data_IF_912342091434
#
_entry.id   IF_912342091434
#
_cell.length_a   1.000
_cell.length_b   1.000
_cell.length_c   1.000
_cell.angle_alpha   90.00
_cell.angle_beta   90.00
_cell.angle_gamma   90.00
#
_symmetry.space_group_name_H-M   'P 1'
#
loop_
_entity.id
_entity.type
_entity.pdbx_description
1 polymer ?
#
# COMPACT_ATOMS: atom_id res chain seq x y z
N UNK A 1 -38.14 2.72 1.14
CA UNK A 1 -36.66 3.10 1.51
C UNK A 1 -36.16 2.18 2.21
N UNK A 2 -36.61 1.03 3.29
CA UNK A 2 -36.23 0.24 3.53
C UNK A 2 -35.78 -0.85 3.36
N UNK A 3 -36.51 -1.20 1.96
CA UNK A 3 -36.06 -2.34 0.83
C UNK A 3 -34.54 -1.86 0.41
N UNK A 4 -33.92 -0.87 -0.13
CA UNK A 4 -33.15 -0.46 -0.29
C UNK A 4 -31.87 -0.26 1.02
N UNK A 5 -32.17 -0.47 1.97
CA UNK A 5 -31.10 -0.29 2.93
C UNK A 5 -30.74 -1.77 3.49
N UNK A 6 -31.88 -2.65 3.52
CA UNK A 6 -31.31 -4.20 3.18
C UNK A 6 -31.02 -4.73 2.09
N UNK A 7 -30.78 -4.13 0.99
CA UNK A 7 -30.35 -4.62 -0.33
C UNK A 7 -28.80 -3.92 0.04
N UNK A 8 -28.55 -2.64 0.69
CA UNK A 8 -27.01 -2.26 -0.11
C UNK A 8 -26.52 -2.73 1.53
N UNK A 9 -27.15 -3.28 2.29
CA UNK A 9 -26.53 -4.19 3.81
C UNK A 9 -25.91 -5.56 3.40
N UNK A 10 -27.26 -5.95 2.54
CA UNK A 10 -26.73 -7.76 2.05
C UNK A 10 -25.39 -7.91 0.76
N UNK A 11 -25.14 -6.40 0.31
CA UNK A 11 -24.23 -6.37 -0.62
C UNK A 11 -22.98 -5.82 0.32
N UNK A 12 -23.09 -5.34 1.32
CA UNK A 12 -22.08 -5.13 2.74
C UNK A 12 -21.31 -6.61 3.07
N UNK A 13 -22.66 -7.69 3.55
CA UNK A 13 -22.65 -8.52 3.95
C UNK A 13 -22.25 -9.74 3.40
N UNK A 14 -22.26 -9.46 1.80
CA UNK A 14 -21.62 -10.49 0.55
C UNK A 14 -20.15 -10.02 0.87
N UNK A 15 -19.59 -8.88 0.83
CA UNK A 15 -18.10 -8.28 0.80
C UNK A 15 -16.98 -9.23 1.43
N UNK A 16 -17.80 -9.46 2.90
CA UNK A 16 -17.11 -9.78 4.04
C UNK A 16 -17.20 -11.95 4.01
N UNK A 17 -17.63 -12.30 3.32
CA UNK A 17 -17.86 -14.18 2.90
C UNK A 17 -16.57 -14.37 1.44
N UNK A 18 -16.17 -13.23 0.74
CA UNK A 18 -14.29 -13.67 0.12
C UNK A 18 -13.63 -13.74 1.44
N UNK A 19 -12.95 -14.73 1.49
CA UNK A 19 -12.00 -14.87 2.62
C UNK A 19 -11.02 -15.30 2.15
N UNK A 20 -10.05 -14.55 1.62
CA UNK A 20 -8.93 -14.87 0.62
C UNK A 20 -7.97 -15.27 1.83
N UNK A 21 -7.72 -16.55 1.51
CA UNK A 21 -6.46 -17.71 2.49
C UNK A 21 -5.45 -17.27 1.21
N UNK A 22 -4.39 -16.72 1.75
CA UNK A 22 -2.84 -16.61 0.98
C UNK A 22 -2.33 -17.88 1.16
N UNK A 23 -2.37 -19.03 0.61
CA UNK A 23 -1.57 -19.98 0.52
C UNK A 23 -0.19 -19.71 -0.33
N UNK A 24 0.87 -20.08 -0.28
CA UNK A 24 2.40 -19.73 -0.45
C UNK A 24 2.61 -20.10 -1.98
N UNK A 25 3.36 -18.79 -2.25
CA UNK A 25 3.95 -19.20 -4.06
C UNK A 25 5.30 -18.90 -3.72
N UNK A 26 6.46 -19.49 -4.72
CA UNK A 26 7.87 -19.52 -5.08
C UNK A 26 8.31 -18.03 -5.42
N UNK A 27 9.60 -17.93 -4.84
CA UNK A 27 9.85 -16.67 -5.04
C UNK A 27 10.81 -16.57 -6.50
N UNK A 28 10.40 -15.19 -6.83
CA UNK A 28 11.03 -14.39 -8.25
C UNK A 28 11.76 -13.40 -7.89
N UNK A 29 13.19 -12.96 -7.85
CA UNK A 29 14.12 -11.70 -7.19
C UNK A 29 13.83 -10.76 -8.30
N UNK A 30 12.94 -9.97 -8.27
CA UNK A 30 12.99 -8.62 -8.86
C UNK A 30 14.20 -7.76 -8.66
N UNK A 31 14.96 -7.04 -9.55
CA UNK A 31 16.01 -6.22 -9.50
C UNK A 31 15.31 -4.72 -8.48
N UNK A 32 16.62 -4.11 -7.57
CA UNK A 32 16.31 -3.51 -6.78
C UNK A 32 15.89 -2.05 -7.82
N UNK A 33 15.04 -1.09 -6.92
CA UNK A 33 14.41 0.11 -7.51
C UNK A 33 15.18 1.18 -7.92
N UNK A 34 15.19 1.81 -8.55
CA UNK A 34 16.37 2.91 -9.26
C UNK A 34 15.89 4.13 -8.68
N UNK A 35 16.87 4.73 -7.83
CA UNK A 35 16.74 6.00 -6.84
C UNK A 35 15.90 7.49 -7.42
N UNK A 36 15.23 6.64 -8.63
CA UNK A 36 14.57 8.32 -8.87
C UNK A 36 14.78 9.70 -9.60
N UNK A 37 15.67 10.13 -8.79
CA UNK A 37 16.80 11.34 -8.86
C UNK A 37 17.59 11.70 -10.30
N UNK A 38 17.32 11.10 -11.38
CA UNK A 38 17.93 10.90 -12.53
C UNK A 38 17.18 10.08 -13.01
N UNK A 39 16.83 10.93 -14.62
CA UNK A 39 15.89 10.21 -15.67
C UNK A 39 16.61 8.67 -15.68
N UNK A 40 15.99 7.81 -16.26
CA UNK A 40 16.45 6.53 -16.00
C UNK A 40 17.15 6.10 -17.76
N UNK A 41 18.36 5.48 -18.01
CA UNK A 41 18.71 5.18 -18.84
C UNK A 41 18.21 3.83 -19.89
N UNK A 42 17.84 3.87 -20.95
CA UNK A 42 17.07 2.94 -21.50
C UNK A 42 17.67 2.95 -23.04
N UNK A 43 17.88 1.70 -23.37
CA UNK A 43 18.55 0.97 -24.63
C UNK A 43 17.69 0.83 -25.86
N UNK A 44 16.29 1.24 -25.24
CA UNK A 44 14.91 0.47 -26.42
C UNK A 44 14.52 1.23 -27.55
N UNK A 45 14.51 1.06 -28.50
CA UNK A 45 13.94 1.64 -29.17
C UNK A 45 13.38 2.58 -29.48
N UNK A 46 13.56 3.78 -30.29
CA UNK A 46 12.79 5.66 -30.08
C UNK A 46 11.77 5.38 -31.16
N UNK A 47 10.83 5.53 -30.61
CA UNK A 47 9.14 5.49 -31.13
C UNK A 47 9.32 6.81 -31.36
N UNK A 48 8.78 7.56 -32.89
CA UNK A 48 8.44 8.61 -32.97
C UNK A 48 7.16 8.95 -32.74
N UNK A 49 6.32 9.95 -32.00
CA UNK A 49 4.55 9.70 -31.57
C UNK A 49 4.51 10.85 -32.62
N UNK A 50 5.43 11.84 -32.31
CA UNK A 50 5.34 13.48 -33.26
C UNK A 50 6.71 14.19 -33.40
N UNK A 51 6.72 15.22 -34.52
CA UNK A 51 7.70 16.03 -34.77
C UNK A 51 8.97 16.10 -33.37
N UNK A 52 8.11 16.65 -31.78
CA UNK A 52 8.37 16.75 -30.89
C UNK A 52 8.65 15.67 -30.19
N UNK A 53 7.97 14.78 -29.71
CA UNK A 53 7.56 14.03 -29.11
C UNK A 53 8.19 12.20 -29.49
N UNK A 54 8.70 11.82 -28.72
CA UNK A 54 9.73 10.47 -28.57
C UNK A 54 9.14 10.13 -27.75
N UNK A 55 9.36 8.61 -27.74
CA UNK A 55 8.87 7.40 -26.55
C UNK A 55 9.86 6.36 -26.70
N UNK A 56 10.40 5.92 -25.63
CA UNK A 56 11.27 4.65 -25.18
C UNK A 56 10.48 4.31 -24.37
N UNK A 57 10.51 2.84 -24.40
CA UNK A 57 9.32 1.67 -24.00
C UNK A 57 10.72 1.23 -22.37
N UNK A 58 9.92 1.44 -21.19
CA UNK A 58 10.88 1.25 -20.03
C UNK A 58 10.58 -0.59 -19.08
N UNK A 59 8.91 -0.32 -19.50
CA UNK A 59 8.32 -1.78 -19.07
C UNK A 59 7.21 -1.99 -19.56
N UNK A 60 6.78 -2.89 -20.61
CA UNK A 60 5.90 -3.08 -21.58
C UNK A 60 4.56 -3.01 -20.57
N UNK A 61 3.37 -2.13 -21.01
CA UNK A 61 1.92 -2.57 -20.49
C UNK A 61 1.56 -4.08 -21.32
N UNK A 62 0.07 -3.50 -20.67
CA UNK A 62 -1.26 -4.94 -21.50
C UNK A 62 -2.33 -4.12 -21.64
N UNK A 63 -3.21 -4.41 -22.65
CA UNK A 63 -4.53 -4.30 -23.07
C UNK A 63 -3.93 -3.37 -24.24
N UNK A 64 -5.20 -2.39 -24.46
CA UNK A 64 -5.18 -1.59 -25.57
C UNK A 64 -4.78 -0.09 -24.95
N UNK A 65 -5.03 0.74 -25.74
CA UNK A 65 -4.46 1.99 -26.18
C UNK A 65 -5.67 2.49 -25.84
N UNK A 66 -5.36 4.04 -24.44
CA UNK A 66 -6.56 4.59 -24.72
C UNK A 66 -7.35 5.42 -25.63
N UNK A 67 -8.62 5.50 -25.68
CA UNK A 67 -9.04 6.09 -26.73
C UNK A 67 -9.27 7.92 -27.07
N UNK A 68 -9.41 9.00 -27.71
CA UNK A 68 -9.68 10.05 -27.50
C UNK A 68 -10.62 10.24 -26.44
N UNK A 69 -10.29 11.32 -25.10
CA UNK A 69 -11.30 11.63 -24.28
C UNK A 69 -11.52 10.57 -23.04
N UNK A 70 -10.40 9.49 -23.19
CA UNK A 70 -10.03 8.55 -21.93
C UNK A 70 -10.01 9.45 -20.86
N UNK A 71 -10.16 8.90 -19.39
CA UNK A 71 -9.39 9.62 -18.52
C UNK A 71 -8.59 8.77 -18.16
N UNK A 72 -7.31 9.07 -17.85
CA UNK A 72 -5.92 8.65 -17.78
C UNK A 72 -5.22 8.56 -16.68
N UNK A 73 -5.34 7.83 -15.56
CA UNK A 73 -4.56 7.44 -14.39
C UNK A 73 -3.11 7.20 -14.88
N UNK A 74 -1.95 8.72 -14.14
CA UNK A 74 -0.50 7.86 -14.63
C UNK A 74 0.30 8.65 -12.99
N UNK A 75 1.08 7.73 -13.01
CA UNK A 75 2.27 8.34 -12.25
C UNK A 75 3.32 9.09 -13.62
N UNK A 76 4.02 9.96 -12.91
CA UNK A 76 5.34 10.72 -13.77
C UNK A 76 5.72 10.65 -12.57
N UNK A 77 7.63 11.75 -13.24
CA UNK A 77 8.27 12.63 -13.25
C UNK A 77 8.71 13.23 -14.25
N UNK A 78 9.44 14.56 -14.00
CA UNK A 78 9.31 15.66 -14.88
C UNK A 78 11.14 15.97 -14.38
N UNK A 79 11.78 16.60 -16.00
CA UNK A 79 13.39 16.62 -15.80
C UNK A 79 13.06 17.68 -17.24
N UNK A 80 13.73 18.31 -16.67
CA UNK A 80 14.04 19.26 -17.65
C UNK A 80 15.52 18.91 -18.58
N UNK A 81 15.60 18.68 -19.70
CA UNK A 81 16.44 17.59 -20.68
C UNK A 81 17.83 18.18 -20.47
N UNK A 82 18.01 20.04 -20.71
CA UNK A 82 19.46 20.31 -20.53
C UNK A 82 19.90 20.27 -19.20
N UNK A 83 19.68 20.80 -17.94
CA UNK A 83 19.92 21.18 -16.90
C UNK A 83 19.76 19.61 -16.26
N UNK A 84 18.70 18.31 -16.13
CA UNK A 84 18.55 17.47 -15.57
C UNK A 84 17.78 17.79 -14.47
N UNK A 85 17.58 18.91 -14.52
CA UNK A 85 16.90 19.50 -12.73
C UNK A 85 15.20 19.04 -12.77
N UNK A 86 14.96 17.97 -11.81
CA UNK A 86 13.60 17.67 -11.39
C UNK A 86 12.46 18.67 -10.99
N UNK A 87 11.75 18.40 -11.53
CA UNK A 87 10.84 19.68 -11.27
C UNK A 87 9.03 19.07 -9.85
N UNK A 88 9.25 17.93 -10.96
CA UNK A 88 7.94 17.01 -10.44
C UNK A 88 8.02 15.78 -10.25
N UNK A 89 7.29 14.80 -9.22
CA UNK A 89 7.60 13.80 -9.38
C UNK A 89 6.34 13.51 -8.21
N UNK A 90 5.03 12.70 -9.11
CA UNK A 90 3.92 12.35 -8.55
C UNK A 90 3.92 11.08 -7.46
N UNK A 91 5.30 10.16 -7.42
CA UNK A 91 5.21 9.22 -6.90
C UNK A 91 5.48 9.55 -5.48
N UNK A 92 6.74 10.69 -5.22
CA UNK A 92 7.00 11.29 -3.77
C UNK A 92 5.61 12.00 -3.19
N UNK A 93 4.88 12.53 -4.07
CA UNK A 93 3.52 12.98 -3.71
C UNK A 93 2.46 12.15 -3.00
N UNK A 94 2.19 10.86 -3.84
CA UNK A 94 1.62 9.72 -3.31
C UNK A 94 0.20 9.85 -3.91
N UNK A 95 0.34 11.23 -5.34
CA UNK A 95 -0.90 11.34 -5.71
C UNK A 95 -1.03 11.29 -7.45
N UNK A 96 -1.78 10.03 -8.24
CA UNK A 96 -1.26 9.91 -9.60
C UNK A 96 -2.32 11.12 -9.98
N UNK A 97 -1.57 11.59 -11.07
CA UNK A 97 -1.64 12.52 -11.78
C UNK A 97 -3.48 12.16 -12.86
N UNK A 98 -4.55 12.74 -12.81
CA UNK A 98 -5.89 12.45 -13.60
C UNK A 98 -5.19 13.43 -14.78
N UNK A 99 -5.48 12.65 -16.43
CA UNK A 99 -5.40 13.41 -17.31
C UNK A 99 -6.61 12.75 -18.73
N UNK A 100 -7.07 14.12 -19.07
CA UNK A 100 -8.35 13.49 -19.95
C UNK A 100 -7.88 13.80 -21.21
N UNK A 101 -7.36 13.11 -22.02
CA UNK A 101 -6.89 13.08 -23.46
C UNK A 101 -7.83 13.81 -24.52
N UNK A 102 -7.41 15.16 -24.60
CA UNK A 102 -7.81 15.88 -25.36
C UNK A 102 -8.69 17.57 -24.94
N UNK A 103 -8.19 17.08 -23.77
CA UNK A 103 -9.08 18.16 -22.50
C UNK A 103 -7.66 18.55 -21.66
N UNK A 104 -6.62 18.15 -21.81
CA UNK A 104 -5.56 18.09 -21.44
C UNK A 104 -4.88 19.86 -21.15
N UNK A 105 -4.20 20.61 -20.12
CA UNK A 105 -4.02 21.75 -20.07
C UNK A 105 -2.86 22.25 -21.08
N UNK A 106 -2.16 23.65 -21.70
CA UNK A 106 -1.27 23.21 -22.75
C UNK A 106 -0.36 22.56 -22.60
N UNK A 107 0.30 23.25 -21.29
CA UNK A 107 1.78 22.59 -20.83
C UNK A 107 1.77 20.93 -20.57
N UNK A 108 0.79 20.38 -21.25
CA UNK A 108 0.79 18.82 -21.04
C UNK A 108 0.35 18.25 -22.37
N UNK A 109 0.54 19.04 -23.29
CA UNK A 109 0.56 18.38 -24.50
C UNK A 109 1.10 17.48 -25.21
N UNK A 110 2.43 17.33 -24.80
CA UNK A 110 3.33 16.36 -25.19
C UNK A 110 2.84 15.02 -24.43
N UNK A 111 2.85 15.28 -23.28
CA UNK A 111 2.84 14.19 -22.41
C UNK A 111 1.17 13.74 -22.62
N UNK A 112 0.67 14.34 -22.69
CA UNK A 112 -0.77 13.29 -23.72
C UNK A 112 -0.67 12.78 -24.80
N UNK A 113 0.23 13.16 -25.86
CA UNK A 113 0.39 12.41 -26.90
C UNK A 113 1.15 10.80 -26.47
N UNK A 114 2.38 11.32 -25.51
CA UNK A 114 2.76 10.01 -25.06
C UNK A 114 2.22 9.24 -24.69
N UNK A 115 1.30 9.63 -23.34
CA UNK A 115 0.21 8.91 -23.02
C UNK A 115 -1.08 8.11 -23.49
N UNK A 116 -1.45 8.80 -24.57
CA UNK A 116 -2.29 8.05 -26.12
C UNK A 116 -1.51 7.06 -26.61
N UNK A 117 -0.47 6.84 -26.42
CA UNK A 117 0.68 6.07 -27.00
C UNK A 117 0.97 4.72 -26.24
N UNK A 118 0.56 4.94 -24.84
CA UNK A 118 1.16 3.80 -23.94
C UNK A 118 -0.07 2.72 -23.32
N UNK A 119 -0.07 1.87 -23.01
CA UNK A 119 -0.99 0.38 -22.61
C UNK A 119 -0.99 0.80 -20.79
N UNK A 120 -2.11 -0.11 -20.39
CA UNK A 120 -2.33 -0.28 -19.08
C UNK A 120 -0.74 -0.68 -18.42
N UNK A 121 -0.12 -0.30 -16.98
CA UNK A 121 1.01 -1.01 -16.42
C UNK A 121 2.03 -0.37 -17.45
N UNK A 122 2.41 0.24 -18.66
CA UNK A 122 3.43 0.33 -18.96
C UNK A 122 3.97 1.66 -18.61
N UNK A 123 5.56 1.58 -18.55
CA UNK A 123 6.35 2.40 -18.30
C UNK A 123 7.43 3.27 -19.52
N UNK A 124 7.57 4.26 -19.39
CA UNK A 124 7.80 4.53 -21.22
C UNK A 124 8.71 6.19 -20.87
N UNK A 125 9.79 6.35 -21.23
CA UNK A 125 10.29 7.58 -21.14
C UNK A 125 10.01 8.29 -22.39
N UNK A 126 9.46 9.53 -22.04
CA UNK A 126 8.79 10.67 -23.13
C UNK A 126 10.23 11.73 -23.19
N UNK A 127 10.54 11.77 -24.29
CA UNK A 127 11.21 13.09 -24.41
C UNK A 127 10.04 14.35 -25.34
N UNK A 128 9.65 15.93 -24.88
CA UNK A 128 8.78 16.47 -25.41
C UNK A 128 9.36 17.78 -25.45
N UNK A 129 10.05 18.08 -26.92
CA UNK A 129 9.79 19.55 -26.71
C UNK A 129 9.27 20.55 -26.39
N UNK A 130 10.34 22.00 -25.97
CA UNK A 130 9.08 22.73 -25.43
C UNK A 130 7.92 23.58 -26.17
N UNK A 131 7.92 22.94 -27.04
CA UNK A 131 7.09 23.58 -28.10
C UNK A 131 5.24 22.96 -27.49
N UNK A 132 5.78 21.32 -27.00
CA UNK A 132 4.23 20.86 -26.65
C UNK A 132 4.44 20.99 -24.91
N UNK A 133 5.44 21.53 -24.39
CA UNK A 133 5.56 21.62 -22.84
C UNK A 133 5.00 23.17 -22.46
N UNK A 134 6.44 23.29 -21.35
CA UNK A 134 5.35 24.93 -20.94
C UNK A 134 6.01 26.04 -22.07
N UNK A 135 6.42 26.02 -23.18
CA UNK A 135 6.65 27.05 -23.96
C UNK A 135 7.71 27.92 -24.25
N UNK A 136 7.82 29.02 -24.93
CA UNK A 136 8.72 29.94 -24.87
C UNK A 136 8.87 30.60 -23.56
N UNK A 137 7.64 30.86 -22.93
CA UNK A 137 7.73 31.51 -21.42
C UNK A 137 7.81 30.72 -20.60
N UNK A 138 8.28 29.48 -20.66
CA UNK A 138 8.19 28.26 -19.16
C UNK A 138 7.12 28.35 -18.06
N UNK A 139 7.69 27.93 -16.79
CA UNK A 139 6.51 28.45 -15.88
C UNK A 139 7.80 29.00 -14.78
N UNK A 140 7.33 30.36 -14.02
CA UNK A 140 8.19 31.13 -13.23
C UNK A 140 7.73 30.33 -11.78
N UNK A 141 6.96 29.98 -11.42
CA UNK A 141 5.86 29.68 -10.45
C UNK A 141 6.42 28.00 -9.94
N UNK A 142 5.21 27.29 -9.76
CA UNK A 142 5.29 26.33 -9.52
C UNK A 142 3.98 25.52 -10.78
N UNK A 143 5.15 24.21 -11.28
CA UNK A 143 6.42 24.06 -11.15
C UNK A 143 7.47 25.04 -11.86
N UNK A 144 8.68 25.43 -11.37
CA UNK A 144 9.71 26.32 -11.80
C UNK A 144 10.57 25.96 -13.15
N UNK A 145 9.83 25.64 -14.32
CA UNK A 145 10.44 25.69 -15.89
C UNK A 145 11.30 26.69 -16.93
N UNK A 146 12.42 26.57 -17.04
CA UNK A 146 12.78 28.18 -18.04
C UNK A 146 12.29 27.83 -19.08
N UNK A 147 12.06 28.80 -19.36
CA UNK A 147 11.97 29.41 -21.05
C UNK A 147 11.96 28.59 -21.83
N UNK A 148 11.40 27.77 -22.93
CA UNK A 148 12.00 26.81 -24.21
C UNK A 148 12.74 25.64 -23.35
N UNK A 149 12.40 24.96 -22.49
CA UNK A 149 12.95 24.01 -21.65
C UNK A 149 11.98 22.63 -22.56
N UNK A 150 13.11 21.99 -23.00
CA UNK A 150 12.94 20.33 -23.83
C UNK A 150 12.16 19.81 -22.33
N UNK A 151 11.51 18.71 -21.86
CA UNK A 151 11.13 17.82 -20.96
C UNK A 151 11.58 16.57 -21.19
N UNK A 152 11.27 15.72 -20.08
CA UNK A 152 12.12 14.29 -20.30
C UNK A 152 10.87 13.78 -19.02
N UNK A 153 10.44 13.09 -19.30
CA UNK A 153 9.13 12.63 -18.32
C UNK A 153 9.32 10.62 -18.75
N UNK A 154 9.70 10.15 -17.12
CA UNK A 154 8.97 8.98 -16.72
C UNK A 154 7.86 8.92 -16.24
N UNK A 155 7.38 7.88 -17.14
CA UNK A 155 5.55 8.11 -17.17
C UNK A 155 5.63 6.59 -16.62
N UNK A 156 4.29 6.20 -15.73
CA UNK A 156 4.02 5.05 -15.88
C UNK A 156 2.56 5.03 -15.97
N UNK A 157 1.70 4.24 -16.67
CA UNK A 157 0.32 4.73 -17.06
C UNK A 157 -0.73 3.70 -16.65
N UNK A 158 -0.98 3.92 -14.86
CA UNK A 158 -1.35 3.29 -14.05
C UNK A 158 -2.79 2.23 -14.90
N UNK A 159 -3.76 3.05 -15.67
CA UNK A 159 -4.15 2.81 -16.58
C UNK A 159 -5.66 3.78 -16.43
N UNK A 160 -6.92 3.31 -17.68
CA UNK A 160 -7.60 4.39 -18.18
C UNK A 160 -9.43 3.97 -18.50
N UNK A 161 -9.88 5.43 -17.98
CA UNK A 161 -10.94 4.75 -18.59
C UNK A 161 -11.76 5.68 -19.69
N UNK A 162 -12.30 4.71 -20.81
CA UNK A 162 -12.95 4.88 -21.82
C UNK A 162 -14.30 4.60 -21.63
N UNK A 163 -14.67 6.43 -21.53
CA UNK A 163 -15.80 7.19 -21.19
C UNK A 163 -15.74 7.98 -23.07
N UNK A 164 -17.37 7.84 -23.27
CA UNK A 164 -17.65 8.45 -24.67
C UNK A 164 -17.60 10.75 -24.58
N UNK A 165 -17.31 10.59 -23.45
CA UNK A 165 -17.35 12.36 -23.36
C UNK A 165 -16.39 12.60 -22.14
N UNK A 166 -15.95 12.06 -21.22
CA UNK A 166 -14.81 12.15 -20.36
C UNK A 166 -15.22 13.20 -19.21
N UNK A 167 -15.84 13.37 -18.51
CA UNK A 167 -16.52 13.86 -17.40
C UNK A 167 -15.29 14.21 -16.36
N UNK A 168 -14.32 14.75 -16.41
CA UNK A 168 -13.12 14.94 -15.31
C UNK A 168 -13.67 14.43 -14.02
N UNK A 169 -12.88 14.32 -12.59
CA UNK A 169 -13.44 14.12 -11.43
C UNK A 169 -14.05 15.52 -11.39
N UNK A 170 -13.79 16.80 -11.40
CA UNK A 170 -14.26 18.06 -11.34
C UNK A 170 -15.75 18.04 -11.07
N UNK A 171 -16.12 17.13 -11.72
CA UNK A 171 -17.18 17.44 -12.64
C UNK A 171 -18.46 16.44 -12.43
N UNK A 172 -17.99 15.16 -11.80
CA UNK A 172 -18.49 14.18 -11.16
C UNK A 172 -19.24 14.77 -9.90
N UNK A 173 -20.42 14.10 -9.23
CA UNK A 173 -20.96 14.08 -7.98
C UNK A 173 -20.22 13.15 -6.93
N UNK A 174 -20.25 13.64 -5.85
CA UNK A 174 -19.96 12.23 -4.81
C UNK A 174 -20.15 11.08 -5.29
N UNK A 175 -21.28 10.75 -5.33
CA UNK A 175 -22.16 9.70 -5.38
C UNK A 175 -21.54 8.98 -6.76
N UNK A 176 -21.33 9.62 -8.03
CA UNK A 176 -20.76 8.94 -9.39
C UNK A 176 -19.49 8.55 -9.30
N UNK A 177 -18.93 9.59 -8.22
CA UNK A 177 -17.32 9.45 -8.51
C UNK A 177 -17.00 7.92 -7.04
N UNK A 178 -17.67 7.90 -6.46
CA UNK A 178 -17.58 6.91 -5.24
C UNK A 178 -18.17 5.30 -5.82
N UNK A 179 -19.23 5.52 -7.01
CA UNK A 179 -19.56 4.22 -8.00
C UNK A 179 -18.32 4.21 -8.71
N UNK A 180 -17.87 4.95 -9.37
CA UNK A 180 -16.90 4.57 -10.66
C UNK A 180 -15.83 3.89 -9.45
N UNK A 181 -15.18 4.61 -8.36
CA UNK A 181 -13.92 3.57 -6.94
C UNK A 181 -14.66 2.44 -7.13
N UNK A 182 -15.86 2.14 -6.84
CA UNK A 182 -16.54 0.28 -6.89
C UNK A 182 -16.31 -0.32 -7.31
N UNK A 183 -16.67 0.42 -8.96
CA UNK A 183 -16.64 -0.86 -9.75
C UNK A 183 -14.90 -0.80 -10.17
N UNK A 184 -13.91 -0.27 -10.09
CA UNK A 184 -12.58 -0.24 -9.53
C UNK A 184 -12.61 -1.43 -9.26
N UNK A 185 -12.86 -1.45 -7.97
CA UNK A 185 -12.65 -1.90 -6.89
C UNK A 185 -13.13 -3.63 -7.41
N UNK A 186 -14.17 -3.84 -7.95
CA UNK A 186 -14.94 -5.00 -8.19
C UNK A 186 -14.06 -5.50 -9.17
N UNK A 187 -13.51 -4.97 -10.22
CA UNK A 187 -12.74 -5.25 -11.47
C UNK A 187 -11.01 -5.92 -11.11
N UNK A 188 -10.70 -4.87 -10.15
CA UNK A 188 -9.52 -5.45 -9.19
C UNK A 188 -9.59 -6.54 -8.26
N UNK A 189 -11.17 -6.97 -8.05
CA UNK A 189 -10.98 -8.37 -7.18
C UNK A 189 -11.53 -9.49 -8.29
N UNK A 190 -11.85 -9.28 -9.47
CA UNK A 190 -11.78 -10.28 -10.52
C UNK A 190 -10.61 -11.07 -11.01
N UNK A 191 -9.56 -9.59 -11.23
CA UNK A 191 -7.95 -9.57 -11.71
C UNK A 191 -7.49 -10.35 -10.45
N UNK A 192 -7.89 -10.40 -9.06
CA UNK A 192 -6.91 -11.25 -8.40
C UNK A 192 -7.70 -12.47 -8.18
N UNK A 193 -8.90 -13.01 -8.39
CA UNK A 193 -9.00 -14.18 -8.57
C UNK A 193 -8.45 -15.01 -9.70
N UNK A 194 -8.16 -14.45 -10.70
CA UNK A 194 -7.71 -14.34 -11.97
C UNK A 194 -6.28 -14.88 -11.69
N UNK A 195 -5.28 -14.35 -10.59
CA UNK A 195 -4.12 -14.53 -10.28
C UNK A 195 -3.02 -13.64 -11.21
N UNK A 196 -4.11 -12.53 -11.43
CA UNK A 196 -3.32 -11.11 -12.44
C UNK A 196 -3.03 -10.40 -11.31
N UNK A 197 -2.20 -10.27 -10.22
CA UNK A 197 -1.45 -9.68 -9.30
C UNK A 197 -1.33 -8.41 -9.23
N UNK A 198 -0.45 -7.93 -10.47
CA UNK A 198 -0.47 -6.76 -10.72
C UNK A 198 -1.68 -5.61 -11.44
N UNK A 199 -2.15 -6.40 -12.51
CA UNK A 199 -3.31 -5.71 -13.09
C UNK A 199 -4.47 -5.68 -11.91
N UNK A 200 -4.86 -6.72 -10.76
CA UNK A 200 -5.42 -6.04 -9.89
C UNK A 200 -5.12 -4.95 -9.30
N UNK A 201 -3.58 -4.99 -8.86
CA UNK A 201 -3.05 -3.94 -7.97
C UNK A 201 -3.22 -2.45 -8.80
N UNK A 202 -3.24 -2.06 -10.18
CA UNK A 202 -3.51 -1.29 -10.97
C UNK A 202 -5.05 -0.67 -10.79
N UNK A 203 -6.14 -1.59 -11.03
CA UNK A 203 -6.98 -1.04 -10.37
C UNK A 203 -8.08 -0.74 -9.07
N UNK A 204 -7.21 -1.45 -8.44
CA UNK A 204 -7.38 -0.85 -6.97
C UNK A 204 -6.56 0.48 -6.22
N UNK A 205 -5.54 0.61 -7.16
CA UNK A 205 -5.09 2.32 -7.28
C UNK A 205 -5.65 3.25 -8.23
N UNK A 206 -6.64 2.77 -9.35
CA UNK A 206 -7.41 3.45 -10.46
C UNK A 206 -8.27 3.96 -9.16
N UNK A 207 -9.02 3.16 -8.28
CA UNK A 207 -10.01 3.16 -7.43
C UNK A 207 -10.06 4.25 -6.43
N UNK A 208 -8.37 4.27 -6.05
CA UNK A 208 -8.12 5.13 -4.40
C UNK A 208 -7.97 6.18 -5.70
N UNK A 209 -7.38 6.22 -6.48
CA UNK A 209 -6.75 7.87 -7.17
C UNK A 209 -8.49 8.80 -7.02
N UNK A 210 -9.49 7.96 -7.44
CA UNK A 210 -11.04 8.38 -7.55
C UNK A 210 -11.46 8.88 -6.12
N UNK A 211 -10.55 8.53 -5.20
CA UNK A 211 -11.21 9.22 -4.31
C UNK A 211 -9.56 9.65 -3.40
N UNK A 212 -9.11 10.09 -3.98
CA UNK A 212 -7.78 11.36 -3.64
C UNK A 212 -8.03 12.12 -1.97
N UNK A 213 -6.85 12.63 -1.70
CA UNK A 213 -6.92 13.21 -0.09
C UNK A 213 -7.68 14.56 -0.71
N UNK A 214 -7.86 15.26 -1.58
CA UNK A 214 -8.52 16.84 -1.30
C UNK A 214 -9.70 16.24 -1.65
N UNK A 215 -10.84 15.05 -2.34
CA UNK A 215 -11.85 14.92 -2.42
C UNK A 215 -12.15 14.30 -0.70
N UNK A 216 -11.41 13.37 -0.17
CA UNK A 216 -11.92 12.99 1.11
C UNK A 216 -11.74 13.56 2.05
N UNK A 217 -10.84 14.81 2.02
CA UNK A 217 -11.21 16.04 2.93
C UNK A 217 -12.17 17.10 2.98
N UNK A 218 -13.12 16.65 1.72
CA UNK A 218 -14.06 17.38 1.52
C UNK A 218 -15.80 16.54 2.20
N UNK A 219 -15.20 15.50 2.46
CA UNK A 219 -16.63 14.52 2.63
C UNK A 219 -16.83 14.61 4.21
N UNK A 220 -17.99 14.64 4.51
CA UNK A 220 -18.25 14.13 6.22
C UNK A 220 -20.10 13.08 5.84
N UNK A 221 -19.92 12.71 7.72
CA UNK A 221 -20.64 11.59 7.97
C UNK A 221 -20.91 10.85 6.65
N UNK A 222 -22.30 10.77 6.23
CA UNK A 222 -22.65 9.34 5.58
C UNK A 222 -21.31 9.09 3.98
N UNK A 223 -21.28 10.05 3.66
CA UNK A 223 -20.54 10.39 2.44
C UNK A 223 -19.01 10.18 2.70
N UNK A 224 -18.75 9.86 3.95
CA UNK A 224 -17.04 10.35 4.35
C UNK A 224 -17.08 8.40 4.65
N UNK A 225 -18.13 7.66 5.24
CA UNK A 225 -18.20 6.30 5.63
C UNK A 225 -18.51 5.60 4.61
N UNK A 226 -19.47 6.09 3.26
CA UNK A 226 -19.37 5.38 2.00
C UNK A 226 -18.36 5.78 1.10
N UNK A 227 -17.16 6.51 1.12
CA UNK A 227 -15.78 6.34 0.40
C UNK A 227 -14.95 5.58 1.27
N UNK A 228 -14.95 5.90 2.51
CA UNK A 228 -14.01 4.31 3.24
C UNK A 228 -14.19 3.38 3.20
N UNK A 229 -15.71 2.48 3.26
CA UNK A 229 -16.11 1.80 2.59
C UNK A 229 -15.46 1.06 1.23
N UNK A 230 -15.16 1.71 0.30
CA UNK A 230 -14.29 1.60 -0.62
C UNK A 230 -12.99 1.45 -1.19
N UNK A 231 -12.65 2.98 -0.26
CA UNK A 231 -11.17 3.19 -0.14
C UNK A 231 -10.45 1.95 0.77
N UNK A 232 -10.65 1.55 1.71
CA UNK A 232 -10.04 0.42 3.06
C UNK A 232 -9.76 -0.75 2.11
N UNK A 233 -10.88 -1.27 1.57
CA UNK A 233 -10.91 -2.85 1.04
C UNK A 233 -9.61 -2.43 0.11
N UNK A 234 -9.67 -1.31 -0.90
CA UNK A 234 -8.77 -1.21 -1.47
C UNK A 234 -7.51 -1.26 -1.50
N UNK A 235 -7.02 -0.63 -0.33
CA UNK A 235 -5.42 -0.58 0.20
C UNK A 235 -5.56 -2.23 1.12
N UNK A 236 -6.24 -2.77 1.70
CA UNK A 236 -6.04 -3.98 1.95
C UNK A 236 -5.93 -4.93 0.38
N UNK A 237 -6.85 -5.11 0.00
CA UNK A 237 -6.77 -5.64 -1.35
C UNK A 237 -5.18 -5.88 -2.42
N UNK A 238 -4.95 -4.32 -2.12
CA UNK A 238 -3.40 -3.88 -2.76
C UNK A 238 -2.22 -4.56 -1.82
N UNK A 239 -2.21 -4.69 -0.71
CA UNK A 239 -1.17 -5.34 1.02
C UNK A 239 -1.37 -6.98 0.28
N UNK A 240 -3.03 -7.14 0.06
CA UNK A 240 -3.01 -8.82 -0.26
C UNK A 240 -2.23 -9.57 -1.42
N UNK A 241 -2.24 -8.30 -2.43
CA UNK A 241 -1.70 -8.67 -3.61
C UNK A 241 0.23 -8.65 -3.90
N UNK A 242 0.44 -7.54 -2.94
CA UNK A 242 1.75 -6.90 -2.26
C UNK A 242 2.55 -8.06 -2.14
N UNK A 243 1.95 -8.79 -0.70
CA UNK A 243 2.36 -10.12 0.06
C UNK A 243 2.65 -10.81 -0.60
N UNK A 244 1.20 -11.83 -1.72
CA UNK A 244 1.59 -12.87 -2.78
C UNK A 244 2.99 -12.17 -3.50
N UNK A 245 3.21 -11.19 -3.80
CA UNK A 245 4.18 -10.56 -4.77
C UNK A 245 5.70 -10.66 -3.85
N UNK A 246 5.28 -10.92 -2.40
CA UNK A 246 6.60 -10.70 -2.02
C UNK A 246 7.17 -9.33 -1.54
N UNK A 247 6.48 -7.97 -2.12
CA UNK A 247 6.54 -7.20 -1.53
C UNK A 247 6.52 -6.44 -0.50
N UNK A 248 7.17 -7.27 0.57
CA UNK A 248 6.22 -6.57 2.10
C UNK A 248 6.63 -5.40 2.43
N UNK A 249 7.22 -4.51 2.16
CA UNK A 249 7.42 -3.17 3.10
C UNK A 249 6.01 -2.35 2.19
N UNK A 250 5.79 -2.50 1.34
CA UNK A 250 5.17 -1.76 0.18
C UNK A 250 3.63 -2.86 0.70
N UNK A 251 3.62 -3.94 1.46
CA UNK A 251 2.10 -4.16 1.64
C UNK A 251 2.12 -3.70 3.53
N UNK A 252 3.24 -3.28 4.08
CA UNK A 252 3.28 -2.52 5.29
C UNK A 252 2.57 -1.07 4.96
N UNK A 253 3.14 -0.67 4.16
CA UNK A 253 3.05 0.98 4.13
C UNK A 253 1.29 0.94 3.90
N UNK A 254 0.55 0.17 2.61
CA UNK A 254 -0.95 0.06 2.36
C UNK A 254 -1.75 -0.35 3.81
N UNK A 255 -0.72 -1.50 4.27
CA UNK A 255 -2.13 -1.46 5.81
C UNK A 255 -1.91 -0.32 6.95
N UNK A 256 -0.91 -0.01 6.17
CA UNK A 256 -0.34 1.51 7.72
C UNK A 256 -1.63 2.79 7.29
N UNK A 257 -1.84 2.84 5.69
CA UNK A 257 -2.98 3.70 5.29
C UNK A 257 -4.14 3.78 5.92
N UNK A 258 -5.07 1.75 6.25
CA UNK A 258 -5.78 1.49 6.67
C UNK A 258 -6.18 1.92 8.15
N UNK A 259 -4.87 1.52 9.09
CA UNK A 259 -4.47 1.64 10.74
C UNK A 259 -4.78 2.73 10.89
N UNK A 260 -4.51 4.37 9.99
CA UNK A 260 -4.65 5.38 10.44
C UNK A 260 -6.22 5.96 10.21
N UNK A 261 -6.91 5.91 9.73
CA UNK A 261 -8.59 5.59 9.89
C UNK A 261 -9.07 4.79 10.68
N UNK A 262 -8.71 3.66 10.88
CA UNK A 262 -8.97 2.14 11.65
C UNK A 262 -8.37 1.58 12.16
N UNK A 263 -7.40 1.70 13.27
CA UNK A 263 -6.50 1.41 14.32
C UNK A 263 -6.75 -0.06 14.35
N UNK A 264 -8.06 -0.10 14.74
CA UNK A 264 -8.69 -1.84 15.65
C UNK A 264 -8.91 -2.92 14.03
N UNK A 265 -8.97 -2.44 12.50
CA UNK A 265 -9.03 -3.23 11.27
C UNK A 265 -8.34 -4.80 11.94
N UNK A 266 -8.68 -5.68 12.06
CA UNK A 266 -8.22 -6.88 12.35
C UNK A 266 -7.68 -7.45 10.77
N UNK A 267 -8.13 -7.18 9.56
CA UNK A 267 -7.46 -7.42 8.45
C UNK A 267 -6.11 -6.55 8.33
N UNK A 268 -6.01 -5.43 8.41
CA UNK A 268 -5.01 -5.06 8.22
C UNK A 268 -3.91 -4.89 9.30
N UNK A 269 -4.54 -4.85 10.90
CA UNK A 269 -2.93 -5.43 11.31
C UNK A 269 -3.05 -6.78 11.19
N UNK A 270 -3.57 -7.58 10.92
CA UNK A 270 -2.90 -9.12 10.38
C UNK A 270 -2.15 -9.32 9.15
N UNK A 271 -2.40 -8.34 7.75
CA UNK A 271 -1.73 -8.24 6.70
C UNK A 271 -0.36 -7.66 7.67
N UNK A 272 -0.35 -7.14 7.82
CA UNK A 272 0.71 -6.25 8.32
C UNK A 272 2.03 -6.55 9.29
N UNK A 273 1.29 -7.91 10.36
CA UNK A 273 1.64 -8.15 10.93
C UNK A 273 2.33 -9.69 10.24
N UNK A 274 1.79 -10.09 8.91
CA UNK A 274 2.57 -11.20 8.31
C UNK A 274 3.59 -10.83 7.44
N UNK A 275 3.38 -9.36 6.76
CA UNK A 275 4.37 -8.91 6.03
C UNK A 275 5.52 -8.47 6.62
N UNK A 276 5.32 -8.31 8.04
CA UNK A 276 6.59 -7.82 9.03
C UNK A 276 7.14 -9.23 9.55
N UNK A 277 6.48 -10.17 9.63
CA UNK A 277 7.04 -11.55 9.97
C UNK A 277 8.02 -12.08 9.11
N UNK A 278 7.66 -11.78 7.58
CA UNK A 278 8.82 -12.45 6.33
C UNK A 278 9.77 -11.29 6.41
N UNK A 279 9.57 -9.75 6.94
CA UNK A 279 10.94 -9.31 6.89
C UNK A 279 11.80 -9.46 8.37
N UNK A 280 11.47 -10.59 9.40
CA UNK A 280 12.19 -10.61 10.30
C UNK A 280 12.05 -9.66 11.12
N UNK A 281 11.23 -8.89 11.17
CA UNK A 281 10.28 -7.23 11.98
C UNK A 281 9.19 -8.00 12.98
N UNK A 282 10.28 -8.98 13.99
CA UNK A 282 9.38 -9.93 14.94
C UNK A 282 8.58 -9.67 15.72
N UNK A 283 9.44 -8.55 16.49
CA UNK A 283 8.93 -7.89 17.19
C UNK A 283 7.33 -6.42 17.08
N UNK A 284 7.52 -6.21 16.10
CA UNK A 284 6.71 -5.19 15.54
C UNK A 284 6.05 -6.38 15.24
N UNK A 285 6.22 -7.31 14.28
CA UNK A 285 5.35 -8.53 14.38
C UNK A 285 3.72 -8.68 14.87
N UNK A 286 4.62 -9.01 15.93
CA UNK A 286 4.22 -9.22 17.71
C UNK A 286 3.08 -8.53 17.89
N UNK A 287 3.15 -7.54 17.90
CA UNK A 287 2.47 -6.32 18.67
C UNK A 287 1.22 -6.63 17.54
N UNK A 288 1.32 -6.67 16.24
CA UNK A 288 0.13 -6.36 15.28
C UNK A 288 -0.48 -7.66 15.39
N UNK A 289 0.17 -8.47 15.60
CA UNK A 289 -0.45 -10.00 15.32
C UNK A 289 -1.47 -10.54 16.61
N UNK A 290 -0.62 -9.67 18.19
CA UNK A 290 -2.02 -9.83 19.23
C UNK A 290 -2.95 -8.77 19.59
N UNK A 291 -2.45 -7.84 18.71
CA UNK A 291 -3.85 -6.81 18.48
C UNK A 291 -4.86 -7.47 17.66
N UNK A 292 -4.76 -7.72 16.74
CA UNK A 292 -5.84 -8.72 15.43
C UNK A 292 -6.05 -9.50 16.47
N UNK A 293 -5.06 -10.27 17.27
CA UNK A 293 -5.97 -11.56 18.09
C UNK A 293 -7.09 -10.77 19.38
N UNK A 294 -6.78 -9.75 20.09
CA UNK A 294 -7.53 -9.47 21.02
C UNK A 294 -9.02 -8.88 20.25
N UNK A 295 -9.15 -8.83 19.32
CA UNK A 295 -10.21 -8.46 18.33
C UNK A 295 -11.30 -9.67 17.97
N UNK A 296 -10.22 -10.54 17.35
CA UNK A 296 -10.54 -11.80 16.74
C UNK A 296 -9.94 -13.00 17.71
N UNK A 297 -10.40 -13.33 18.87
CA UNK A 297 -9.52 -14.52 19.07
C UNK A 297 -10.01 -15.96 19.08
N UNK A 298 -10.77 -16.34 18.35
CA UNK A 298 -11.15 -17.53 17.33
C UNK A 298 -10.66 -17.49 16.21
N UNK A 299 -9.74 -16.73 15.32
CA UNK A 299 -9.45 -16.55 14.26
C UNK A 299 -8.21 -17.40 14.16
N UNK A 300 -8.47 -18.86 13.34
CA UNK A 300 -7.44 -19.97 13.25
C UNK A 300 -6.39 -19.54 12.16
N UNK A 301 -6.30 -18.19 12.03
CA UNK A 301 -5.57 -17.81 10.93
C UNK A 301 -4.10 -17.36 11.58
N UNK A 302 -4.79 -16.12 12.19
CA UNK A 302 -4.33 -15.28 13.60
C UNK A 302 -3.07 -16.45 14.60
N UNK A 303 -3.89 -17.11 15.08
CA UNK A 303 -3.48 -18.60 15.93
C UNK A 303 -2.52 -19.14 14.85
N UNK A 304 -2.54 -19.41 13.94
CA UNK A 304 -0.99 -20.16 13.03
C UNK A 304 -0.23 -19.11 12.63
N UNK A 305 -0.44 -17.89 12.70
CA UNK A 305 0.55 -17.00 11.98
C UNK A 305 1.16 -16.20 13.40
N UNK A 306 0.60 -16.42 14.86
CA UNK A 306 1.65 -16.38 15.73
C UNK A 306 2.58 -17.84 16.70
N UNK A 307 1.89 -19.07 15.87
CA UNK A 307 2.88 -19.79 16.33
C UNK A 307 3.94 -19.93 15.60
N UNK A 308 4.04 -19.73 14.50
CA UNK A 308 5.07 -19.57 13.18
C UNK A 308 6.06 -18.40 13.25
N UNK A 309 5.46 -16.96 13.66
CA UNK A 309 6.56 -15.77 14.56
C UNK A 309 7.22 -16.48 15.34
N UNK A 310 6.50 -17.11 16.53
CA UNK A 310 7.49 -17.59 17.68
C UNK A 310 8.39 -19.00 17.26
N UNK A 311 8.25 -19.45 16.36
CA UNK A 311 9.07 -20.90 15.49
C UNK A 311 10.42 -20.06 14.98
N UNK A 312 9.88 -18.62 14.11
CA UNK A 312 11.08 -17.83 13.31
C UNK A 312 11.60 -16.96 14.50
N UNK A 313 11.07 -16.41 15.65
CA UNK A 313 11.86 -15.88 16.81
C UNK A 313 12.91 -16.81 17.47
N UNK A 314 12.66 -18.19 17.51
CA UNK A 314 13.45 -19.23 18.48
C UNK A 314 14.93 -19.32 17.37
N UNK A 315 14.10 -19.30 15.87
CA UNK A 315 15.22 -19.77 15.14
C UNK A 315 16.10 -18.46 14.93
N UNK A 316 15.79 -17.04 14.88
CA UNK A 316 16.60 -16.30 15.16
C UNK A 316 17.82 -15.90 16.25
N UNK A 317 16.93 -16.63 17.38
CA UNK A 317 17.65 -15.94 18.45
C UNK A 317 18.81 -17.31 18.33
N UNK A 318 18.69 -18.66 18.26
CA UNK A 318 19.34 -19.40 17.89
C UNK A 318 20.29 -19.54 17.62
N UNK A 319 20.55 -18.45 16.14
CA UNK A 319 21.59 -17.96 15.21
C UNK A 319 22.35 -17.53 16.13
N UNK A 320 21.84 -15.84 16.40
CA UNK A 320 22.35 -15.33 17.29
C UNK A 320 23.55 -15.69 18.51
N UNK A 321 22.76 -16.68 19.09
CA UNK A 321 23.84 -17.49 19.89
C UNK A 321 24.64 -18.20 19.68
N UNK A 322 24.73 -18.75 18.63
CA UNK A 322 26.01 -19.62 17.64
C UNK A 322 27.00 -17.87 17.13
N UNK A 323 26.02 -17.24 16.51
CA UNK A 323 27.24 -15.92 16.38
C UNK A 323 28.00 -15.51 17.81
N UNK A 324 27.04 -15.43 18.56
CA UNK A 324 27.85 -14.97 20.10
C UNK A 324 28.45 -16.00 20.51
N UNK A 325 29.08 -17.13 20.58
CA UNK A 325 29.69 -18.32 20.61
C UNK A 325 31.08 -18.07 19.76
N UNK A 326 30.69 -17.81 18.56
CA UNK A 326 31.55 -17.82 18.06
C UNK A 326 33.00 -16.11 17.62
N UNK A 327 32.35 -14.98 18.09
CA UNK A 327 33.10 -13.61 18.16
C UNK A 327 33.08 -13.00 19.11
N UNK A 328 32.37 -12.98 20.20
CA UNK A 328 32.53 -12.33 21.81
C UNK A 328 31.99 -12.75 22.76
N UNK A 329 32.19 -13.23 24.16
CA UNK A 329 31.72 -13.04 24.83
C UNK A 329 30.69 -13.91 25.92
N UNK A 330 29.79 -13.59 26.75
CA UNK A 330 28.83 -14.58 26.86
C UNK A 330 27.59 -14.18 26.29
N UNK A 331 26.69 -15.26 26.30
CA UNK A 331 25.63 -15.38 25.77
C UNK A 331 24.76 -14.19 25.94
N UNK A 332 23.73 -13.78 25.12
CA UNK A 332 22.59 -12.80 24.95
C UNK A 332 21.83 -13.65 26.18
N UNK A 333 21.02 -12.84 27.09
CA UNK A 333 19.95 -13.46 27.65
C UNK A 333 18.23 -13.62 27.30
N UNK A 334 17.84 -14.47 27.49
CA UNK A 334 16.41 -14.42 26.67
C UNK A 334 15.64 -13.17 27.00
N UNK A 335 15.01 -12.65 26.42
CA UNK A 335 14.28 -11.39 26.98
C UNK A 335 12.97 -11.97 28.10
N UNK A 336 13.42 -11.22 29.07
CA UNK A 336 12.30 -11.40 30.74
C UNK A 336 10.87 -11.61 30.11
N UNK A 337 10.41 -12.85 29.84
CA UNK A 337 8.61 -13.18 30.20
C UNK A 337 8.61 -12.75 31.58
N UNK A 338 7.75 -11.14 31.54
CA UNK A 338 6.62 -10.75 32.66
C UNK A 338 7.45 -10.96 34.12
N UNK A 339 8.05 -10.38 34.59
CA UNK A 339 7.91 -10.07 36.17
C UNK A 339 6.83 -9.87 37.30
N UNK A 340 6.36 -11.47 36.57
CA UNK A 340 4.65 -11.47 37.54
C UNK A 340 4.62 -13.11 37.80
N UNK A 341 5.08 -13.81 37.59
CA UNK A 341 5.74 -15.23 38.16
C UNK A 341 6.68 -15.16 39.09
N UNK A 342 7.20 -14.57 39.44
CA UNK A 342 8.76 -14.40 40.49
C UNK A 342 7.81 -13.58 41.92
N UNK A 343 7.09 -12.92 41.22
CA UNK A 343 6.25 -11.96 42.64
C UNK A 343 5.19 -12.80 42.85
N UNK A 344 4.53 -13.50 42.36
CA UNK A 344 3.54 -14.05 42.60
C UNK A 344 4.09 -15.26 43.55
N UNK A 345 5.09 -16.07 42.79
CA UNK A 345 5.73 -17.16 43.74
C UNK A 345 6.29 -16.82 45.12
N UNK A 346 6.94 -15.34 45.22
CA UNK A 346 7.47 -14.72 46.47
C UNK A 346 6.23 -15.01 47.73
N UNK A 347 4.98 -14.09 47.01
CA UNK A 347 4.04 -13.72 47.78
C UNK A 347 3.68 -14.87 48.98
N UNK A 348 3.29 -15.91 47.76
CA UNK A 348 2.60 -17.02 48.28
C UNK A 348 3.65 -17.83 49.16
N UNK A 349 5.25 -17.72 49.29
CA UNK A 349 6.19 -18.38 49.64
C UNK A 349 6.40 -17.28 51.38
N UNK A 350 5.97 -15.52 51.39
CA UNK A 350 5.84 -15.16 52.30
C UNK A 350 4.59 -15.19 53.03
N UNK A 351 3.25 -15.58 52.60
CA UNK A 351 1.73 -16.17 53.43
C UNK A 351 2.37 -17.48 53.83
N UNK A 352 3.22 -18.76 53.03
CA UNK A 352 3.28 -19.95 53.92
C UNK A 352 4.19 -19.39 55.28
N UNK A 353 5.40 -18.84 54.87
CA UNK A 353 5.60 -18.54 56.28
C UNK A 353 4.96 -18.21 57.65
N UNK A 354 4.74 -17.18 57.24
CA UNK A 354 3.47 -16.59 58.03
C UNK A 354 1.96 -17.53 58.57
N UNK A 355 1.75 -18.41 57.98
CA UNK A 355 0.94 -19.32 58.45
C UNK A 355 1.46 -20.50 59.12
N UNK A 356 2.76 -20.86 59.13
CA UNK A 356 3.68 -22.00 59.93
C UNK A 356 3.82 -20.99 61.32
N UNK A 357 4.11 -19.72 61.17
CA UNK A 357 5.01 -19.37 62.32
C UNK A 357 3.47 -18.83 63.24
N UNK A 358 2.24 -18.34 62.65
CA UNK A 358 1.12 -18.75 63.47
C UNK A 358 0.47 -19.84 64.26
N UNK A 359 0.91 -20.81 63.07
CA UNK A 359 0.72 -22.21 63.68
C UNK A 359 1.57 -22.61 65.19
N UNK A 360 2.87 -22.95 64.81
CA UNK A 360 3.77 -22.85 66.28
C UNK A 360 3.50 -21.39 66.83
N UNK A 361 3.12 -20.38 67.00
CA UNK A 361 2.77 -19.76 67.70
C UNK A 361 1.69 -19.90 68.70
N UNK A 362 0.85 -21.00 68.04
CA UNK A 362 -0.23 -21.33 68.44
C UNK A 362 -0.12 -22.48 69.83
N UNK A 363 0.56 -23.41 69.32
CA UNK A 363 0.86 -24.15 70.36
C UNK A 363 1.77 -23.92 71.52
N UNK A 364 2.61 -22.47 71.27
CA UNK A 364 3.20 -22.72 72.55
C UNK A 364 2.24 -22.04 73.39
N UNK A 365 1.57 -21.61 73.07
CA UNK A 365 0.18 -20.96 73.92
C UNK A 365 -0.49 -21.68 75.21
N UNK A 366 -0.61 -23.18 74.26
CA UNK A 366 -1.24 -24.00 75.28
C UNK A 366 -0.86 -25.12 75.79
N UNK A 367 0.41 -25.16 75.92
CA UNK A 367 1.34 -25.63 76.95
C UNK A 367 1.84 -24.66 78.34
N UNK A 368 1.31 -23.87 78.56
CA UNK A 368 1.63 -22.84 80.07
C UNK A 368 0.14 -23.01 80.28
#
# INVERSE_FOLDING_TARGET
MEDEQEQQKRNIDQDDENEIVAEGASVVHGEPPSDGNAPPKVDSEVEILQEKVTKQIVKEGHGQKPSKYATCFLHYRAWTKSTQHKFEDTWNEQQPLELVLGKEKKEMTGLSIGVASMKSGECALLHVGWELAYGKDGSFSFPNVPPMADVLYEVELIGFDETKEGKARSDMTVEERIGAADRRKMDGNALFKEEKLEEAMQQYEMAIAYMGDDFMFQLFGKYRDMALAVKNPCHLNMAACLIKLKRYEEAIAQCSMVLTEDENNIKALFRRGKARTELGQTDAAREDLLKARKYAPEDKAITRELKFLAEHDKAVYQKQKEIYKGIFGPRPEPKPKHGIIVTQLILIWEWLISLFYRLFKREKRHAD
#
